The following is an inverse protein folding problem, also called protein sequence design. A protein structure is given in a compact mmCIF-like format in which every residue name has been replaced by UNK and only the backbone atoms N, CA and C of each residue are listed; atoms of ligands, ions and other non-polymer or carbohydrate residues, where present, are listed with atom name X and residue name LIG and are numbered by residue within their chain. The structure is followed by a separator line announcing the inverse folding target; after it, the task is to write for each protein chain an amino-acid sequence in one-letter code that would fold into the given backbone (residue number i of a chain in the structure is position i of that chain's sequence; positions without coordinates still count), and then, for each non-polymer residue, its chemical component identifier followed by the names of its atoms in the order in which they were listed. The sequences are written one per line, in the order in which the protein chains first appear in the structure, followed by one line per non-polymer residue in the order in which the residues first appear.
data_IF_474316687851
#
_entry.id   IF_474316687851
#
_cell.length_a   1.000
_cell.length_b   1.000
_cell.length_c   1.000
_cell.angle_alpha   90.00
_cell.angle_beta   90.00
_cell.angle_gamma   90.00
#
_symmetry.space_group_name_H-M   'P 1'
#
loop_
_entity.id
_entity.type
_entity.pdbx_description
1 polymer ?
#
# COMPACT_ATOMS: atom_id res chain seq x y z
N UNK A 1 -48.87 0.60 22.51
CA UNK A 1 -48.58 0.81 21.30
C UNK A 1 -47.06 0.74 21.14
N UNK A 2 -46.56 -0.42 20.94
CA UNK A 2 -45.58 -0.52 19.92
C UNK A 2 -45.73 -2.38 19.00
N UNK A 3 -46.50 -2.34 18.84
CA UNK A 3 -46.48 -4.09 18.09
C UNK A 3 -46.36 -3.57 16.22
N UNK A 4 -47.24 -2.37 16.29
CA UNK A 4 -47.47 -2.02 14.38
C UNK A 4 -46.19 -1.24 13.70
N UNK A 5 -44.97 -0.86 14.50
CA UNK A 5 -44.48 -0.29 13.80
C UNK A 5 -43.40 -1.80 13.24
N UNK A 6 -43.25 -2.61 13.53
CA UNK A 6 -42.31 -3.35 13.36
C UNK A 6 -42.82 -4.50 11.64
N UNK A 7 -44.15 -4.17 11.78
CA UNK A 7 -44.71 -4.81 10.59
C UNK A 7 -44.59 -3.76 9.37
N UNK A 8 -44.04 -2.59 9.13
CA UNK A 8 -44.49 -1.51 8.39
C UNK A 8 -42.84 -1.42 7.83
N UNK A 9 -42.02 -1.78 8.42
CA UNK A 9 -40.40 -2.00 8.08
C UNK A 9 -39.94 -3.09 7.18
N UNK A 10 -40.96 -4.37 7.53
CA UNK A 10 -40.44 -5.48 6.68
C UNK A 10 -41.04 -5.03 5.23
N UNK A 11 -42.52 -4.72 5.19
CA UNK A 11 -42.74 -4.87 3.30
C UNK A 11 -42.01 -3.81 3.16
N UNK A 12 -41.38 -2.74 2.95
CA UNK A 12 -41.01 -1.84 1.99
C UNK A 12 -39.45 -2.32 2.03
N UNK A 13 -39.09 -3.71 2.86
CA UNK A 13 -37.55 -4.66 2.12
C UNK A 13 -37.92 -5.61 0.83
N UNK A 14 -39.17 -6.08 1.16
CA UNK A 14 -39.93 -7.16 0.08
C UNK A 14 -40.35 -6.51 -1.28
N UNK A 15 -40.71 -5.00 -1.10
CA UNK A 15 -40.98 -4.47 -2.30
C UNK A 15 -39.62 -4.19 -3.43
N UNK A 16 -38.46 -4.18 -2.38
CA UNK A 16 -37.02 -3.65 -3.63
C UNK A 16 -36.99 -4.48 -4.07
N UNK A 17 -37.27 -5.59 -4.09
CA UNK A 17 -36.81 -7.18 -5.41
C UNK A 17 -37.15 -7.56 -6.58
N UNK A 18 -38.05 -6.27 -7.23
CA UNK A 18 -38.68 -7.00 -7.91
C UNK A 18 -38.48 -6.08 -9.29
N UNK A 19 -38.06 -5.16 -9.65
CA UNK A 19 -37.00 -4.62 -10.79
C UNK A 19 -36.04 -4.45 -10.78
N UNK A 20 -35.41 -5.84 -11.18
CA UNK A 20 -33.93 -5.59 -12.08
C UNK A 20 -34.41 -6.57 -13.59
N UNK A 21 -35.34 -6.48 -14.37
CA UNK A 21 -35.46 -7.37 -15.37
C UNK A 21 -36.01 -6.66 -16.58
N UNK A 22 -34.78 -5.40 -17.01
CA UNK A 22 -34.59 -5.15 -18.42
C UNK A 22 -33.39 -5.24 -19.04
N UNK A 23 -33.37 -6.05 -20.41
CA UNK A 23 -32.12 -6.97 -21.10
C UNK A 23 -31.11 -5.48 -21.54
N UNK A 24 -30.09 -4.99 -21.36
CA UNK A 24 -29.32 -4.14 -22.79
C UNK A 24 -28.55 -5.23 -23.25
N UNK A 25 -29.17 -5.75 -24.36
CA UNK A 25 -28.40 -6.16 -25.85
C UNK A 25 -27.44 -5.59 -26.17
N UNK A 26 -26.71 -4.68 -25.81
CA UNK A 26 -25.41 -4.34 -26.32
C UNK A 26 -24.53 -5.21 -26.79
N UNK A 27 -24.65 -5.77 -28.24
CA UNK A 27 -23.52 -6.31 -29.05
C UNK A 27 -22.68 -5.50 -29.71
N UNK A 28 -22.35 -4.20 -29.06
CA UNK A 28 -21.02 -3.29 -29.27
C UNK A 28 -19.69 -5.04 -29.07
N UNK A 29 -19.09 -5.53 -29.77
CA UNK A 29 -17.52 -5.78 -29.72
C UNK A 29 -16.63 -4.81 -29.21
N UNK A 30 -17.05 -4.35 -28.01
CA UNK A 30 -15.59 -3.86 -27.54
C UNK A 30 -15.11 -5.14 -27.07
N UNK A 31 -13.48 -4.68 -27.29
CA UNK A 31 -12.36 -5.50 -27.33
C UNK A 31 -12.36 -6.15 -25.73
N UNK A 32 -12.07 -7.12 -25.14
CA UNK A 32 -12.50 -7.44 -24.00
C UNK A 32 -10.97 -7.06 -23.11
N UNK A 33 -10.03 -6.23 -23.65
CA UNK A 33 -8.81 -6.26 -23.23
C UNK A 33 -8.58 -5.14 -22.38
N UNK A 34 -9.55 -4.64 -22.00
CA UNK A 34 -8.81 -3.48 -20.74
C UNK A 34 -10.23 -3.26 -19.88
N UNK A 35 -10.56 -4.77 -19.41
CA UNK A 35 -11.48 -4.31 -18.04
C UNK A 35 -10.62 -5.26 -16.41
N UNK A 36 -9.45 -5.81 -17.05
CA UNK A 36 -8.59 -5.69 -15.95
C UNK A 36 -8.12 -4.85 -15.78
N UNK A 37 -7.93 -4.15 -14.31
CA UNK A 37 -7.81 -3.06 -13.77
C UNK A 37 -5.97 -3.37 -13.59
N UNK A 38 -5.83 -4.64 -13.24
CA UNK A 38 -4.33 -4.98 -13.28
C UNK A 38 -3.58 -4.99 -14.66
N UNK A 39 -4.15 -5.27 -15.82
CA UNK A 39 -3.41 -5.21 -16.71
C UNK A 39 -2.89 -3.76 -17.34
N UNK A 40 -4.28 -2.77 -16.43
CA UNK A 40 -3.99 -1.40 -17.17
C UNK A 40 -2.75 -0.95 -16.42
N UNK A 41 -3.09 -1.07 -15.15
CA UNK A 41 -0.96 -0.81 -14.32
C UNK A 41 -0.26 -1.58 -15.10
N UNK A 42 -0.47 -2.85 -15.49
CA UNK A 42 1.21 -3.44 -16.57
C UNK A 42 1.27 -2.39 -17.64
N UNK A 43 0.39 -1.80 -18.91
CA UNK A 43 0.59 -1.41 -19.66
C UNK A 43 1.01 0.12 -19.30
N UNK A 44 0.64 0.97 -18.20
CA UNK A 44 1.05 2.31 -17.83
C UNK A 44 2.49 2.02 -17.35
N UNK A 45 3.03 0.84 -16.35
CA UNK A 45 3.77 0.91 -15.77
C UNK A 45 4.96 0.64 -16.97
N UNK A 46 4.67 -0.43 -17.90
CA UNK A 46 5.71 -0.51 -19.16
C UNK A 46 5.86 0.81 -19.59
N UNK A 47 4.86 1.66 -20.15
CA UNK A 47 4.88 3.22 -20.78
C UNK A 47 5.57 3.97 -20.12
N UNK A 48 5.91 4.10 -18.89
CA UNK A 48 6.34 5.29 -17.53
C UNK A 48 7.86 4.68 -17.79
N UNK A 49 7.81 3.33 -17.53
CA UNK A 49 9.34 2.40 -17.55
C UNK A 49 9.89 2.51 -19.37
N UNK A 50 9.25 2.60 -20.38
CA UNK A 50 10.19 3.06 -22.10
C UNK A 50 10.46 4.46 -21.58
N UNK A 51 9.52 5.68 -21.01
CA UNK A 51 9.52 7.00 -21.05
C UNK A 51 10.69 7.38 -20.14
N UNK A 52 11.24 6.62 -18.92
CA UNK A 52 12.06 6.72 -18.42
C UNK A 52 13.97 6.18 -19.15
N UNK A 53 13.01 4.97 -19.62
CA UNK A 53 14.49 4.86 -20.58
C UNK A 53 15.04 5.64 -21.35
N UNK A 54 14.20 5.97 -22.35
CA UNK A 54 14.42 7.09 -23.26
C UNK A 54 15.07 8.11 -22.49
N UNK A 55 14.67 8.59 -21.29
CA UNK A 55 16.17 10.08 -20.43
C UNK A 55 17.26 9.53 -20.41
N UNK A 56 17.06 7.71 -19.90
CA UNK A 56 18.34 7.52 -18.71
C UNK A 56 19.33 7.02 -20.21
N UNK A 57 18.69 6.36 -21.40
CA UNK A 57 20.01 6.21 -21.92
C UNK A 57 19.96 6.89 -23.31
N UNK A 58 18.60 8.18 -23.55
CA UNK A 58 18.30 8.43 -25.05
C UNK A 58 17.30 8.09 -25.73
N UNK A 59 16.34 8.53 -26.30
CA UNK A 59 15.29 7.91 -27.02
C UNK A 59 15.47 6.74 -28.19
N UNK A 60 14.65 5.62 -28.00
CA UNK A 60 14.63 4.46 -28.28
C UNK A 60 16.45 4.03 -28.30
N UNK A 61 17.12 3.94 -27.33
CA UNK A 61 18.22 3.50 -26.98
C UNK A 61 17.87 2.53 -25.62
N UNK A 62 17.70 1.29 -26.00
CA UNK A 62 17.40 0.13 -24.33
C UNK A 62 19.41 -0.38 -23.96
N UNK A 63 19.60 -0.77 -23.23
CA UNK A 63 20.90 -1.72 -22.11
C UNK A 63 20.80 -2.53 -22.65
N UNK A 64 21.55 -3.53 -23.07
CA UNK A 64 21.91 -5.33 -23.22
C UNK A 64 21.09 -5.97 -22.16
N UNK A 65 20.01 -6.89 -22.99
CA UNK A 65 19.28 -7.76 -22.01
C UNK A 65 18.00 -7.04 -22.05
N UNK A 66 17.85 -5.46 -22.27
CA UNK A 66 16.15 -5.21 -22.50
C UNK A 66 15.30 -6.24 -23.16
N UNK A 67 14.21 -6.73 -22.08
CA UNK A 67 12.93 -7.36 -23.00
C UNK A 67 12.10 -6.48 -23.66
N UNK A 68 11.64 -5.54 -23.22
CA UNK A 68 10.82 -4.77 -24.10
C UNK A 68 9.02 -5.16 -24.16
N UNK A 69 8.92 -6.56 -23.12
CA UNK A 69 7.74 -7.11 -23.29
C UNK A 69 6.92 -6.23 -23.20
N UNK A 70 6.08 -6.00 -23.81
CA UNK A 70 4.39 -4.87 -23.90
C UNK A 70 3.25 -5.71 -24.16
N UNK A 71 4.01 -7.40 -23.74
CA UNK A 71 2.27 -8.12 -24.48
C UNK A 71 1.78 -8.74 -22.78
N UNK A 72 0.45 -7.87 -22.42
CA UNK A 72 -0.36 -7.78 -20.92
C UNK A 72 -0.60 -9.32 -21.12
N UNK A 73 -0.63 -10.08 -22.24
CA UNK A 73 -1.20 -11.69 -22.12
C UNK A 73 0.01 -12.21 -21.44
N UNK A 74 0.95 -11.82 -21.90
CA UNK A 74 2.63 -12.55 -21.72
C UNK A 74 2.80 -13.12 -20.02
N UNK A 75 3.01 -14.58 -20.01
CA UNK A 75 3.17 -14.77 -18.39
C UNK A 75 4.24 -14.72 -18.00
N UNK A 76 5.16 -13.79 -18.47
CA UNK A 76 6.06 -13.18 -18.03
C UNK A 76 6.19 -11.63 -17.58
N UNK A 77 5.12 -11.07 -18.57
CA UNK A 77 5.39 -9.55 -18.58
C UNK A 77 5.63 -8.88 -17.04
N UNK A 78 5.23 -9.25 -16.05
CA UNK A 78 5.70 -8.54 -14.59
C UNK A 78 6.82 -8.80 -13.86
N UNK A 79 7.09 -10.09 -14.64
CA UNK A 79 8.80 -10.09 -14.19
C UNK A 79 9.69 -9.18 -15.54
N UNK A 80 9.11 -9.50 -16.76
CA UNK A 80 9.95 -8.52 -17.80
C UNK A 80 9.91 -7.17 -16.94
N UNK A 81 8.88 -6.52 -16.92
CA UNK A 81 8.93 -4.95 -16.33
C UNK A 81 10.05 -4.64 -15.46
N UNK A 82 9.21 -5.71 -14.24
CA UNK A 82 10.92 -6.05 -12.82
C UNK A 82 12.31 -5.24 -13.32
N UNK A 83 12.71 -6.89 -14.35
CA UNK A 83 13.72 -6.79 -14.75
C UNK A 83 14.44 -5.53 -15.39
N UNK A 84 13.49 -5.29 -16.36
CA UNK A 84 14.00 -4.19 -17.08
C UNK A 84 14.23 -2.70 -16.33
N UNK A 85 13.82 -2.62 -15.60
CA UNK A 85 13.27 -1.74 -14.12
C UNK A 85 14.55 -2.07 -13.75
N UNK A 86 15.49 -3.32 -13.31
CA UNK A 86 16.93 -3.34 -12.43
C UNK A 86 17.82 -2.70 -13.25
N UNK A 87 17.45 -3.48 -14.73
CA UNK A 87 18.73 -2.58 -15.48
C UNK A 87 18.59 -1.15 -15.43
N UNK A 88 17.59 -0.05 -15.66
CA UNK A 88 17.29 1.23 -15.42
C UNK A 88 18.15 1.63 -14.06
N UNK A 89 18.10 1.00 -12.64
CA UNK A 89 18.30 1.02 -11.86
C UNK A 89 19.65 0.95 -11.62
N UNK A 90 20.08 0.17 -12.02
CA UNK A 90 21.65 -0.01 -12.08
C UNK A 90 22.30 0.92 -12.83
N UNK A 91 21.73 1.46 -13.55
CA UNK A 91 22.65 3.25 -14.99
C UNK A 91 22.27 4.07 -13.51
N UNK A 92 21.52 4.26 -13.09
CA UNK A 92 20.73 5.24 -12.18
C UNK A 92 22.14 5.27 -10.65
N UNK A 93 21.88 4.33 -9.86
CA UNK A 93 22.26 4.14 -8.74
C UNK A 93 23.68 3.48 -8.98
N UNK A 94 23.94 2.35 -9.85
CA UNK A 94 25.30 1.49 -9.85
C UNK A 94 24.80 0.20 -9.72
N UNK A 95 25.65 -0.64 -10.40
CA UNK A 95 25.16 -2.07 -10.10
C UNK A 95 24.89 -2.84 -9.02
N UNK A 96 23.90 -3.10 -8.51
CA UNK A 96 23.37 -3.62 -7.62
C UNK A 96 23.57 -2.94 -6.33
N UNK A 97 23.24 -1.28 -6.29
CA UNK A 97 22.92 -0.21 -5.47
C UNK A 97 21.71 0.17 -5.17
N UNK A 98 20.85 0.01 -4.50
CA UNK A 98 20.09 0.53 -4.22
C UNK A 98 19.54 1.39 -2.97
N UNK A 99 18.84 2.52 -2.76
CA UNK A 99 18.69 3.28 -1.96
C UNK A 99 17.62 2.80 -1.18
N UNK A 100 17.76 3.15 0.21
CA UNK A 100 17.07 2.49 1.52
C UNK A 100 15.54 2.46 1.08
N UNK A 101 15.05 3.32 0.37
CA UNK A 101 13.15 3.13 0.28
C UNK A 101 13.28 2.36 -1.08
N UNK A 102 13.90 1.73 -1.22
CA UNK A 102 13.67 0.86 -2.87
C UNK A 102 13.04 -0.31 -1.83
N UNK A 103 12.05 -0.93 -2.61
CA UNK A 103 11.15 -2.23 -2.13
C UNK A 103 11.12 -3.27 -3.16
N UNK A 104 11.66 -3.73 -4.23
CA UNK A 104 11.85 -4.02 -5.02
C UNK A 104 10.44 -5.81 -4.82
N UNK A 105 10.60 -6.70 -5.79
CA UNK A 105 10.20 -7.81 -6.16
C UNK A 105 10.18 -8.74 -4.92
N UNK A 106 9.15 -8.33 -3.97
CA UNK A 106 9.49 -9.03 -2.37
C UNK A 106 8.57 -10.44 -2.22
N UNK A 107 7.49 -10.47 -3.09
CA UNK A 107 6.04 -10.65 -3.33
C UNK A 107 5.48 -11.29 -4.34
N UNK A 108 4.95 -12.94 -4.39
CA UNK A 108 4.07 -13.53 -4.75
C UNK A 108 2.67 -12.95 -5.97
N UNK A 109 2.21 -12.01 -4.66
CA UNK A 109 0.88 -11.21 -5.09
C UNK A 109 1.19 -10.40 -5.95
N UNK A 110 0.59 -10.47 -7.34
CA UNK A 110 0.74 -9.70 -8.38
C UNK A 110 0.39 -8.21 -8.07
N UNK A 111 -0.73 -7.89 -7.40
CA UNK A 111 -1.40 -6.31 -7.17
C UNK A 111 -0.08 -5.92 -6.30
N UNK A 112 0.13 -6.64 -5.22
CA UNK A 112 1.21 -5.90 -4.25
C UNK A 112 2.75 -5.78 -5.18
N UNK A 113 3.55 -6.62 -6.05
CA UNK A 113 4.16 -6.16 -6.44
C UNK A 113 4.18 -5.65 -8.02
N UNK A 114 2.99 -5.20 -8.63
CA UNK A 114 2.79 -4.16 -9.45
C UNK A 114 3.18 -2.54 -8.66
N UNK A 115 2.22 -3.03 -7.25
CA UNK A 115 2.44 -1.72 -6.72
C UNK A 115 3.98 -1.24 -6.21
N UNK A 116 4.84 -2.53 -5.95
CA UNK A 116 6.32 -2.35 -5.50
C UNK A 116 6.84 -1.55 -6.40
N UNK A 117 6.70 -2.83 -7.91
CA UNK A 117 7.54 -1.42 -9.27
C UNK A 117 6.73 -0.31 -9.45
N UNK A 118 5.79 -0.16 -9.04
CA UNK A 118 5.52 1.37 -9.17
C UNK A 118 6.34 2.07 -8.51
N UNK A 119 6.53 2.03 -7.37
CA UNK A 119 7.24 3.05 -6.30
C UNK A 119 8.64 3.02 -6.73
N UNK A 120 9.16 1.66 -6.40
CA UNK A 120 10.52 1.94 -7.26
C UNK A 120 10.71 2.38 -8.74
N UNK A 121 9.99 3.18 -9.47
CA UNK A 121 10.03 3.69 -10.83
C UNK A 121 10.15 4.81 -10.40
N UNK A 122 9.12 5.18 -9.47
CA UNK A 122 8.61 6.64 -9.29
C UNK A 122 10.34 7.31 -8.09
N UNK A 123 10.46 6.03 -7.58
CA UNK A 123 11.84 6.32 -6.92
C UNK A 123 13.09 6.83 -7.65
N UNK A 124 12.94 5.93 -8.68
CA UNK A 124 13.96 6.25 -9.98
C UNK A 124 14.36 7.47 -10.68
N UNK A 125 12.59 7.70 -11.14
CA UNK A 125 12.19 8.88 -11.91
C UNK A 125 12.83 10.17 -10.96
N UNK A 126 12.33 9.88 -9.62
CA UNK A 126 13.04 11.38 -8.54
C UNK A 126 14.07 11.37 -8.65
N UNK A 127 15.23 10.37 -8.34
CA UNK A 127 16.45 10.52 -8.70
C UNK A 127 17.07 11.02 -9.63
N UNK A 128 16.82 10.31 -10.52
CA UNK A 128 17.82 10.80 -12.06
C UNK A 128 17.02 12.53 -12.58
N UNK A 129 15.64 12.10 -13.01
CA UNK A 129 15.12 13.73 -12.97
C UNK A 129 15.09 14.83 -12.34
N UNK A 130 14.45 14.15 -10.97
CA UNK A 130 14.62 15.40 -10.12
C UNK A 130 12.86 15.18 -9.45
N UNK A 131 12.84 15.30 -8.04
CA UNK A 131 11.29 15.06 -6.96
C UNK A 131 10.54 15.95 -7.86
N UNK A 132 9.44 15.47 -7.79
CA UNK A 132 8.11 15.39 -8.90
C UNK A 132 8.18 15.89 -10.05
N UNK A 133 9.29 15.86 -10.68
CA UNK A 133 9.72 15.52 -12.30
C UNK A 133 9.56 14.68 -12.87
N UNK A 134 8.63 14.71 -14.09
CA UNK A 134 8.59 13.33 -15.09
C UNK A 134 8.47 13.54 -16.45
N UNK A 135 9.22 12.49 -17.36
CA UNK A 135 8.98 12.91 -18.54
C UNK A 135 7.92 12.92 -19.52
N UNK A 136 7.83 13.37 -21.02
CA UNK A 136 6.72 13.57 -21.77
C UNK A 136 6.05 12.35 -21.42
N UNK A 137 4.88 12.30 -21.90
CA UNK A 137 4.33 10.93 -21.67
C UNK A 137 4.31 9.95 -20.61
N UNK A 138 4.45 10.62 -19.50
CA UNK A 138 4.22 9.85 -17.96
C UNK A 138 2.62 9.69 -17.70
N UNK A 139 2.34 8.54 -17.72
CA UNK A 139 1.07 8.58 -17.67
C UNK A 139 0.14 8.50 -15.98
N UNK A 140 1.94 8.70 -14.65
CA UNK A 140 1.81 8.79 -13.70
C UNK A 140 0.69 8.00 -12.85
N UNK A 141 0.67 7.82 -11.42
CA UNK A 141 -0.19 6.90 -11.15
C UNK A 141 -0.65 7.58 -9.58
N UNK A 142 -1.48 7.16 -8.98
CA UNK A 142 -1.63 7.94 -7.25
C UNK A 142 -0.97 8.58 -6.99
N UNK A 143 -0.42 9.66 -6.11
CA UNK A 143 0.21 10.34 -5.30
C UNK A 143 0.78 8.99 -4.38
N UNK A 144 0.47 8.15 -3.76
CA UNK A 144 0.80 7.21 -3.02
C UNK A 144 1.60 5.77 -2.95
N UNK A 145 1.52 5.82 -4.51
CA UNK A 145 2.73 4.85 -5.12
C UNK A 145 4.15 5.62 -4.24
N UNK A 146 3.79 6.61 -4.35
CA UNK A 146 5.45 7.23 -3.86
C UNK A 146 5.70 7.29 -2.29
N UNK A 147 5.06 6.73 -1.61
CA UNK A 147 5.13 6.76 0.33
C UNK A 147 5.53 4.98 0.50
N UNK A 148 6.41 5.52 1.33
CA UNK A 148 6.99 3.96 1.73
C UNK A 148 6.02 2.61 1.64
N UNK A 149 6.22 1.72 2.16
CA UNK A 149 5.92 0.14 2.24
C UNK A 149 4.87 0.20 3.06
N UNK A 150 5.21 0.86 4.84
CA UNK A 150 4.50 0.79 5.63
C UNK A 150 3.18 1.55 5.36
N UNK A 151 3.27 2.72 4.93
CA UNK A 151 2.26 3.82 4.60
C UNK A 151 1.09 3.24 3.47
N UNK A 152 1.44 2.46 2.37
CA UNK A 152 0.83 2.17 1.41
C UNK A 152 0.23 0.97 2.03
N UNK A 153 0.73 -0.26 2.74
CA UNK A 153 0.31 -1.64 3.28
C UNK A 153 -0.75 -0.87 3.95
N UNK A 154 -0.65 0.00 5.06
CA UNK A 154 -1.58 0.50 6.52
C UNK A 154 -2.92 1.06 5.74
N UNK A 155 -2.65 1.91 4.38
CA UNK A 155 -4.02 2.24 3.81
C UNK A 155 -5.15 1.28 2.90
N UNK A 156 -4.12 0.05 2.62
CA UNK A 156 -4.75 -0.45 1.76
C UNK A 156 -5.27 -1.71 2.83
N UNK A 157 -5.10 -2.22 3.97
CA UNK A 157 -5.68 -2.76 5.02
C UNK A 157 -6.56 -1.68 5.89
N UNK A 158 -6.76 -0.28 5.70
CA UNK A 158 -8.10 0.54 6.22
C UNK A 158 -8.75 0.37 5.50
N UNK A 159 -8.51 0.35 4.24
CA UNK A 159 -9.65 0.48 3.25
C UNK A 159 -10.20 -0.93 2.88
N UNK A 160 -9.41 -2.28 3.42
CA UNK A 160 -9.71 -3.24 3.17
C UNK A 160 -10.84 -4.01 4.32
N UNK A 161 -10.62 -3.75 5.55
CA UNK A 161 -11.07 -3.85 6.85
C UNK A 161 -12.00 -2.91 7.72
N UNK A 162 -11.81 -1.88 7.51
CA UNK A 162 -12.46 -0.66 7.92
C UNK A 162 -13.49 -0.05 7.13
N UNK A 163 -13.37 -0.15 6.26
CA UNK A 163 -13.83 0.39 4.69
C UNK A 163 -13.76 2.05 5.07
N UNK A 164 -12.04 2.25 5.02
CA UNK A 164 -11.54 3.65 5.31
C UNK A 164 -10.75 3.83 4.36
N UNK A 165 -11.27 5.05 3.88
CA UNK A 165 -10.00 5.40 2.50
C UNK A 165 -10.07 7.53 2.87
N UNK A 166 -8.65 7.65 2.65
CA UNK A 166 -7.49 9.19 2.94
C UNK A 166 -8.45 9.99 2.72
N UNK A 167 -8.56 11.18 3.41
CA UNK A 167 -9.46 12.53 2.94
C UNK A 167 -8.07 13.40 2.99
N UNK A 168 -6.81 12.82 2.39
CA UNK A 168 -5.90 13.84 2.29
C UNK A 168 -5.83 14.38 0.29
N UNK A 169 -6.05 15.30 0.37
CA UNK A 169 -5.85 16.21 -1.06
C UNK A 169 -4.60 15.40 -1.49
N UNK A 170 -4.77 14.84 -2.59
CA UNK A 170 -3.57 14.69 -3.83
C UNK A 170 -2.35 15.70 -4.40
N UNK A 171 -3.06 17.09 -4.05
CA UNK A 171 -2.28 18.61 -3.91
C UNK A 171 -1.82 18.89 -3.14
N UNK A 172 -2.24 18.47 -1.92
CA UNK A 172 -0.82 18.07 -0.82
C UNK A 172 0.43 18.19 -0.63
N UNK A 173 1.13 19.37 -0.28
CA UNK A 173 2.98 19.09 -0.41
C UNK A 173 3.36 18.08 0.53
N UNK A 174 4.24 17.26 0.57
CA UNK A 174 4.66 15.95 1.33
C UNK A 174 3.47 14.84 1.74
N UNK A 175 2.87 14.87 0.44
CA UNK A 175 1.27 14.13 0.24
C UNK A 175 1.63 12.48 1.43
N UNK A 176 3.12 11.72 1.56
CA UNK A 176 2.98 10.60 2.09
C UNK A 176 2.95 10.66 3.64
N UNK A 177 3.33 12.25 4.13
CA UNK A 177 3.47 12.45 5.58
C UNK A 177 2.09 12.97 6.18
N UNK A 178 1.49 13.54 5.03
CA UNK A 178 -0.06 14.31 5.03
C UNK A 178 -0.79 12.77 5.47
N UNK A 179 -0.10 11.72 4.65
CA UNK A 179 -1.29 10.28 4.61
C UNK A 179 -0.99 9.68 5.49
N UNK A 180 0.40 9.68 6.16
CA UNK A 180 0.74 8.79 7.42
C UNK A 180 -0.23 9.41 8.84
N UNK A 181 -0.14 10.83 8.66
CA UNK A 181 -0.89 11.33 10.15
C UNK A 181 -2.36 11.07 9.34
N UNK A 182 -3.11 10.91 8.96
CA UNK A 182 -4.64 10.57 8.46
C UNK A 182 -4.50 9.39 8.88
N UNK A 183 -3.71 8.54 8.58
CA UNK A 183 -3.63 6.83 9.09
C UNK A 183 -3.81 6.93 10.27
N UNK A 184 -2.21 7.31 11.02
CA UNK A 184 -2.35 7.43 12.56
C UNK A 184 -3.44 7.66 13.49
N UNK A 185 -4.25 9.22 12.95
CA UNK A 185 -5.65 9.41 13.26
C UNK A 185 -7.06 8.54 13.35
N UNK A 186 -6.97 8.14 12.20
CA UNK A 186 -7.93 7.04 11.69
C UNK A 186 -8.06 5.69 12.41
N UNK A 187 -6.63 5.34 12.63
CA UNK A 187 -5.92 3.97 13.85
C UNK A 187 -6.49 4.13 14.83
N UNK A 188 -6.50 5.51 15.55
CA UNK A 188 -6.56 6.09 16.88
C UNK A 188 -8.12 5.90 17.31
N UNK A 189 -8.72 6.38 16.38
CA UNK A 189 -10.59 6.91 16.42
C UNK A 189 -10.81 5.78 16.51
N UNK A 190 -11.22 4.60 14.97
CA UNK A 190 -11.51 4.03 14.56
C UNK A 190 -11.29 2.29 14.89
N UNK A 191 -10.12 2.02 15.40
CA UNK A 191 -9.25 1.16 15.94
C UNK A 191 -9.17 1.02 17.17
N UNK A 192 -8.91 1.75 17.64
CA UNK A 192 -7.63 2.17 19.17
C UNK A 192 -9.20 2.28 19.96
N UNK A 193 -10.07 3.36 19.70
CA UNK A 193 -10.59 4.44 20.73
C UNK A 193 -11.87 3.42 20.68
N UNK A 194 -12.32 2.16 19.97
CA UNK A 194 -13.52 1.41 20.35
C UNK A 194 -13.05 0.24 21.12
N UNK A 195 -11.82 0.07 21.36
CA UNK A 195 -11.15 -0.81 22.16
C UNK A 195 -11.69 -0.79 23.55
N UNK A 196 -12.65 -1.38 24.41
CA UNK A 196 -13.08 -1.28 25.81
C UNK A 196 -12.37 -0.94 26.45
N UNK A 197 -12.45 0.16 27.71
CA UNK A 197 -10.84 0.48 28.01
C UNK A 197 -10.82 -0.57 29.29
N UNK A 198 -11.72 -1.67 29.17
CA UNK A 198 -11.46 -2.97 30.04
C UNK A 198 -10.40 -3.58 29.37
N UNK A 199 -10.21 -3.57 28.05
CA UNK A 199 -8.95 -4.66 27.49
C UNK A 199 -7.69 -3.86 27.29
N UNK A 200 -7.84 -2.78 27.25
CA UNK A 200 -6.17 -2.16 27.53
C UNK A 200 -5.69 -2.09 28.39
N UNK A 201 -5.67 -2.67 29.78
CA UNK A 201 -4.63 -3.86 30.44
C UNK A 201 -4.65 -5.08 29.54
N UNK A 202 -5.03 -5.73 29.64
CA UNK A 202 -4.30 -6.95 28.58
C UNK A 202 -3.70 -6.40 27.30
N UNK A 203 -4.00 -5.82 26.72
CA UNK A 203 -3.18 -5.26 25.19
C UNK A 203 -2.11 -4.27 25.49
N UNK A 204 -1.91 -3.47 26.83
CA UNK A 204 -0.59 -3.32 27.55
C UNK A 204 0.50 -4.58 28.02
N UNK A 205 -0.49 -5.20 28.55
CA UNK A 205 0.12 -6.58 29.17
C UNK A 205 0.57 -7.78 27.96
N UNK A 206 -0.09 -7.99 26.67
CA UNK A 206 0.50 -8.20 25.60
C UNK A 206 1.45 -7.70 25.00
N UNK A 207 1.01 -6.38 24.24
CA UNK A 207 2.54 -5.38 23.60
C UNK A 207 4.00 -5.84 25.00
N UNK A 208 3.83 -5.56 25.87
CA UNK A 208 5.30 -5.94 27.36
C UNK A 208 5.71 -7.36 26.92
N UNK A 209 4.67 -8.02 26.79
CA UNK A 209 5.47 -9.56 26.24
C UNK A 209 5.93 -9.62 24.84
N UNK A 210 5.55 -9.02 24.50
CA UNK A 210 6.40 -8.95 22.96
C UNK A 210 7.37 -7.99 22.75
N UNK A 211 7.72 -6.95 23.67
CA UNK A 211 8.67 -6.28 23.89
C UNK A 211 10.08 -7.35 24.42
N UNK A 212 9.59 -7.83 25.53
CA UNK A 212 10.59 -8.72 26.36
C UNK A 212 11.13 -9.96 25.61
N UNK A 213 9.86 -10.60 24.73
CA UNK A 213 10.74 -11.33 24.13
C UNK A 213 11.74 -10.75 22.80
N UNK A 214 11.42 -9.90 22.28
CA UNK A 214 12.30 -8.82 21.41
C UNK A 214 13.14 -8.57 21.83
N UNK A 215 13.24 -8.33 23.51
CA UNK A 215 14.55 -8.12 23.96
C UNK A 215 15.51 -9.63 24.29
N UNK A 216 14.84 -10.49 24.43
CA UNK A 216 15.43 -12.04 24.69
C UNK A 216 16.27 -12.26 23.27
N UNK A 217 15.59 -11.81 22.45
CA UNK A 217 16.14 -12.01 20.88
C UNK A 217 17.25 -11.10 20.51
N UNK A 218 17.32 -9.56 21.03
CA UNK A 218 18.61 -8.88 20.97
C UNK A 218 19.38 -8.47 22.00
N UNK A 219 19.35 -8.65 22.67
CA UNK A 219 19.84 -8.73 24.29
C UNK A 219 20.55 -10.11 24.75
N UNK A 220 20.10 -11.06 24.57
CA UNK A 220 19.91 -12.68 25.45
C UNK A 220 18.85 -12.59 26.53
N UNK A 221 18.72 -14.08 26.40
CA UNK A 221 17.60 -14.19 27.47
C UNK A 221 17.63 -13.65 29.17
N UNK A 222 16.57 -12.97 29.60
CA UNK A 222 16.48 -12.26 30.75
C UNK A 222 17.06 -10.98 30.70
N UNK A 223 17.92 -10.28 29.69
CA UNK A 223 18.78 -9.40 29.20
C UNK A 223 17.63 -7.99 29.19
N UNK A 224 17.57 -6.84 29.52
CA UNK A 224 16.46 -5.65 29.44
C UNK A 224 17.26 -4.42 29.49
N UNK A 225 17.19 -3.69 28.51
CA UNK A 225 17.70 -2.22 28.22
C UNK A 225 17.60 -1.96 29.86
N UNK A 226 18.27 -0.65 30.07
CA UNK A 226 18.07 0.53 31.58
C UNK A 226 17.30 1.05 31.53
N UNK A 227 16.69 1.12 32.72
CA UNK A 227 15.15 2.01 32.85
C UNK A 227 14.29 0.50 32.45
N UNK A 228 14.21 -0.17 32.23
CA UNK A 228 13.43 -1.27 32.51
C UNK A 228 12.44 -1.67 33.53
N UNK A 229 11.29 -1.38 33.90
CA UNK A 229 10.93 -1.60 35.17
C UNK A 229 10.48 -2.98 35.10
N UNK A 230 9.98 -3.71 35.80
CA UNK A 230 9.34 -5.46 36.06
C UNK A 230 7.83 -5.54 35.97
N UNK A 231 6.73 -3.74 35.93
CA UNK A 231 5.87 -3.94 36.55
C UNK A 231 5.08 -4.76 35.65
N UNK A 232 4.48 -6.14 35.78
CA UNK A 232 3.63 -6.84 35.47
C UNK A 232 2.03 -6.62 35.99
N UNK A 233 1.40 -5.86 36.99
CA UNK A 233 0.35 -6.02 37.31
C UNK A 233 -0.42 -4.56 36.63
N UNK A 234 -1.49 -6.20 36.29
CA UNK A 234 -2.53 -5.38 35.10
C UNK A 234 -3.39 -4.28 35.95
N UNK A 235 -3.63 -4.30 37.22
CA UNK A 235 -4.20 -2.73 37.89
C UNK A 235 -3.03 -1.84 38.07
N UNK A 236 -2.07 -1.84 37.87
CA UNK A 236 -1.61 -0.65 38.14
C UNK A 236 -1.23 0.72 37.25
N UNK A 237 -1.93 1.66 37.61
CA UNK A 237 -1.84 3.00 37.06
C UNK A 237 -1.07 3.04 35.69
N UNK A 238 0.22 2.70 36.13
CA UNK A 238 1.58 2.88 35.39
C UNK A 238 2.00 1.87 34.41
N UNK A 239 1.17 1.22 34.80
CA UNK A 239 1.11 -0.49 33.60
C UNK A 239 1.82 0.11 31.92
N UNK A 240 0.85 1.27 31.63
CA UNK A 240 1.12 1.47 30.17
C UNK A 240 2.59 2.51 30.19
N UNK A 241 2.82 3.06 31.07
CA UNK A 241 3.89 4.54 30.95
C UNK A 241 5.32 3.33 31.44
N UNK A 242 5.11 2.48 32.53
CA UNK A 242 6.03 1.43 32.60
C UNK A 242 6.96 0.69 31.26
N UNK A 243 6.35 0.68 30.10
CA UNK A 243 6.60 0.02 28.69
C UNK A 243 7.58 1.10 28.20
N UNK A 244 7.66 2.18 28.24
CA UNK A 244 8.11 3.47 27.65
C UNK A 244 9.27 4.12 28.54
N UNK A 245 9.65 3.83 29.59
CA UNK A 245 10.49 4.34 30.84
C UNK A 245 12.09 3.88 30.65
#
# INVERSE_FOLDING_TARGET
MPRFLKALALLLVLSGLLLQGLAQDDNTIIPQSANNPDQVLMLNLRADLESLADRVYGGGIRPPGWTGNSDVNSATIIADIWFDHELIADTIFGEGIRTPDWISATTGNTQLLLRNIRHDIEVAADTFIGVNLRPDGWISAAPFHRCDRTTMNLLYLLGLFYNQTTTVSVSVNNYCEAIGFDIEDRMARDIVAPVSEELIPAQVLAVRGDLERLADEKLGLNSRPAGWTFNKDINSPMLAADNFA
#
